data_IF_651403968265
#
_entry.id   IF_651403968265
#
_cell.length_a   1.000
_cell.length_b   1.000
_cell.length_c   1.000
_cell.angle_alpha   90.00
_cell.angle_beta   90.00
_cell.angle_gamma   90.00
#
_symmetry.space_group_name_H-M   'P 1'
#
loop_
_entity.id
_entity.type
_entity.pdbx_description
1 polymer ?
#
# COMPACT_ATOMS: atom_id res chain seq x y z
N UNK A 1 -6.98 16.48 -28.18
CA UNK A 1 -7.56 15.50 -27.16
C UNK A 1 -6.90 14.11 -27.71
N UNK A 2 -6.12 13.28 -26.40
CA UNK A 2 -5.87 12.09 -26.90
C UNK A 2 -6.33 10.95 -26.15
N UNK A 3 -7.30 10.13 -26.91
CA UNK A 3 -8.24 9.75 -25.73
C UNK A 3 -6.92 8.31 -25.01
N UNK A 4 -7.53 8.68 -23.35
CA UNK A 4 -6.97 7.94 -22.55
C UNK A 4 -7.36 6.15 -23.22
N UNK A 5 -6.53 5.17 -23.81
CA UNK A 5 -7.09 3.56 -23.83
C UNK A 5 -7.08 3.45 -22.56
N UNK A 6 -7.78 2.99 -22.00
CA UNK A 6 -8.02 2.00 -20.86
C UNK A 6 -7.36 0.76 -21.21
N UNK A 7 -6.34 0.38 -20.31
CA UNK A 7 -5.69 -1.04 -19.96
C UNK A 7 -6.07 -1.75 -19.59
N UNK A 8 -6.83 -2.32 -20.54
CA UNK A 8 -7.27 -3.87 -19.89
C UNK A 8 -7.00 -5.10 -19.75
N UNK A 9 -6.51 -5.65 -18.05
CA UNK A 9 -5.49 -6.61 -17.87
C UNK A 9 -6.39 -8.11 -18.15
N UNK A 10 -6.34 -8.90 -18.96
CA UNK A 10 -6.66 -10.55 -18.73
C UNK A 10 -5.85 -11.39 -18.59
N UNK A 11 -6.31 -11.74 -17.07
CA UNK A 11 -5.11 -13.36 -16.40
C UNK A 11 -5.49 -14.25 -16.84
N UNK A 12 -4.33 -14.62 -17.58
CA UNK A 12 -4.90 -15.69 -18.04
C UNK A 12 -3.58 -17.10 -17.29
N UNK A 13 -4.23 -18.09 -16.95
CA UNK A 13 -3.38 -19.30 -16.19
C UNK A 13 -2.58 -19.56 -17.21
N UNK A 14 -1.26 -20.27 -16.46
CA UNK A 14 -0.36 -20.49 -17.35
C UNK A 14 -0.51 -21.70 -18.21
N UNK A 15 -1.21 -22.79 -17.94
CA UNK A 15 -1.81 -23.97 -18.60
C UNK A 15 -2.90 -23.65 -19.88
N UNK A 16 -3.06 -22.23 -19.73
CA UNK A 16 -4.34 -21.94 -20.44
C UNK A 16 -3.31 -20.90 -22.01
N UNK A 17 -1.98 -20.92 -21.71
CA UNK A 17 -1.47 -19.88 -22.80
C UNK A 17 -1.02 -20.72 -23.90
N UNK A 18 -1.19 -21.66 -24.40
CA UNK A 18 -1.41 -23.04 -25.35
C UNK A 18 -2.18 -23.28 -26.13
N UNK A 19 -3.39 -22.16 -25.86
CA UNK A 19 -4.67 -22.20 -26.52
C UNK A 19 -4.45 -20.82 -27.28
N UNK A 20 -3.75 -20.34 -27.22
CA UNK A 20 -3.52 -18.73 -27.66
C UNK A 20 -2.52 -18.34 -29.22
N UNK A 21 -2.79 -18.28 -29.96
CA UNK A 21 -1.76 -17.81 -30.97
C UNK A 21 -0.36 -17.12 -30.94
N UNK A 22 0.45 -17.71 -31.44
CA UNK A 22 2.00 -17.24 -31.24
C UNK A 22 2.30 -15.71 -31.09
N UNK A 23 1.02 -14.93 -31.52
CA UNK A 23 1.13 -13.35 -32.10
C UNK A 23 0.60 -12.86 -30.15
N UNK A 24 -0.25 -13.06 -29.68
CA UNK A 24 0.20 -12.88 -28.22
C UNK A 24 1.17 -13.11 -27.20
N UNK A 25 1.83 -13.83 -27.04
CA UNK A 25 3.13 -14.45 -26.40
C UNK A 25 4.23 -13.30 -26.14
N UNK A 26 4.14 -12.28 -27.44
CA UNK A 26 5.53 -10.89 -27.56
C UNK A 26 4.92 -10.19 -26.60
N UNK A 27 3.35 -9.92 -25.97
CA UNK A 27 3.10 -8.97 -25.12
C UNK A 27 2.55 -9.55 -24.10
N UNK A 28 3.06 -10.52 -23.48
CA UNK A 28 2.79 -11.39 -21.95
C UNK A 28 3.95 -11.01 -21.39
N UNK A 29 4.63 -10.05 -20.71
CA UNK A 29 5.45 -9.87 -19.95
C UNK A 29 5.28 -10.84 -18.79
N UNK A 30 6.15 -12.09 -18.28
CA UNK A 30 5.82 -13.29 -17.65
C UNK A 30 6.08 -12.41 -16.51
N UNK A 31 4.94 -12.10 -15.53
CA UNK A 31 4.40 -11.62 -14.32
C UNK A 31 5.66 -12.58 -13.23
N UNK A 32 6.87 -12.94 -13.28
CA UNK A 32 7.26 -13.13 -12.41
C UNK A 32 6.38 -13.06 -11.19
N UNK A 33 5.72 -14.39 -10.27
CA UNK A 33 5.00 -14.28 -9.45
C UNK A 33 6.42 -13.48 -8.49
N UNK A 34 6.06 -12.67 -7.79
CA UNK A 34 6.34 -11.70 -6.57
C UNK A 34 6.51 -12.43 -5.64
N UNK A 35 7.20 -13.51 -4.94
CA UNK A 35 6.98 -14.48 -4.09
C UNK A 35 7.57 -13.52 -2.77
N UNK A 36 6.67 -13.26 -2.11
CA UNK A 36 6.83 -12.91 -0.88
C UNK A 36 8.10 -13.46 -0.34
N UNK A 37 9.07 -13.06 0.63
CA UNK A 37 10.56 -13.28 0.83
C UNK A 37 9.89 -13.98 2.03
N UNK A 38 10.50 -15.39 2.07
CA UNK A 38 10.33 -15.75 3.44
C UNK A 38 11.36 -16.55 3.81
N UNK A 39 11.36 -16.55 5.15
CA UNK A 39 12.64 -17.50 5.79
C UNK A 39 13.06 -18.55 6.00
N UNK A 40 14.27 -18.88 5.48
CA UNK A 40 14.72 -20.15 5.27
C UNK A 40 15.03 -21.18 6.58
N UNK A 41 14.56 -22.16 7.19
CA UNK A 41 14.82 -22.96 8.15
C UNK A 41 16.29 -22.31 9.28
N UNK A 42 16.09 -22.14 10.27
CA UNK A 42 17.04 -21.52 11.23
C UNK A 42 17.54 -19.99 10.76
N UNK A 43 16.32 -19.31 10.10
CA UNK A 43 17.16 -18.08 9.99
C UNK A 43 16.08 -16.67 10.22
N UNK A 44 17.00 -15.69 10.99
CA UNK A 44 16.95 -14.49 11.42
C UNK A 44 15.29 -13.77 10.76
N UNK A 45 14.46 -13.86 11.38
CA UNK A 45 13.72 -12.43 11.17
C UNK A 45 12.81 -11.59 11.65
N UNK A 46 12.34 -10.86 10.93
CA UNK A 46 11.87 -9.80 12.33
C UNK A 46 10.65 -9.61 12.28
N UNK A 47 9.75 -8.93 12.80
CA UNK A 47 8.39 -8.73 13.09
C UNK A 47 8.21 -7.91 14.12
N UNK A 48 6.60 -7.15 13.90
CA UNK A 48 5.79 -6.25 14.59
C UNK A 48 5.21 -6.93 15.67
N UNK A 49 5.37 -6.88 16.52
CA UNK A 49 4.95 -7.23 18.26
C UNK A 49 3.80 -6.16 18.72
N UNK A 50 2.69 -6.54 19.88
CA UNK A 50 2.38 -5.12 20.28
C UNK A 50 2.92 -3.69 20.34
N UNK A 51 2.08 -2.79 19.42
CA UNK A 51 2.28 -1.28 20.16
C UNK A 51 2.91 -1.21 18.90
N UNK A 52 3.26 -2.07 18.03
CA UNK A 52 4.45 -1.70 16.92
C UNK A 52 5.73 -1.72 17.02
N UNK A 53 5.91 -2.54 18.82
CA UNK A 53 7.72 -2.83 18.71
C UNK A 53 8.06 -3.56 17.40
N UNK A 54 9.52 -3.51 16.82
CA UNK A 54 10.22 -4.62 16.78
C UNK A 54 10.98 -5.64 17.40
N UNK A 55 10.75 -6.83 17.05
CA UNK A 55 11.11 -7.87 17.37
C UNK A 55 11.83 -8.46 16.16
N UNK A 56 12.56 -9.84 16.79
CA UNK A 56 13.49 -10.71 16.32
C UNK A 56 12.95 -12.05 16.53
N UNK A 57 12.93 -12.74 15.47
CA UNK A 57 13.01 -14.69 15.49
C UNK A 57 13.77 -15.21 15.11
N UNK A 58 13.61 -16.54 14.85
CA UNK A 58 14.01 -17.65 14.28
C UNK A 58 13.46 -18.74 13.45
N UNK A 59 13.32 -18.76 12.17
CA UNK A 59 11.91 -19.59 11.73
C UNK A 59 12.23 -20.51 11.87
N UNK A 60 11.20 -21.23 12.18
CA UNK A 60 11.27 -23.17 12.56
C UNK A 60 9.94 -23.33 12.00
N UNK A 61 10.60 -24.36 10.81
CA UNK A 61 9.31 -24.70 9.75
C UNK A 61 8.69 -25.64 10.62
N UNK A 62 7.19 -25.17 10.34
CA UNK A 62 5.98 -26.36 10.86
C UNK A 62 5.53 -25.01 11.60
N UNK A 63 6.35 -24.17 12.70
CA UNK A 63 5.65 -23.63 13.41
C UNK A 63 4.70 -22.88 13.24
N UNK A 64 3.45 -22.65 14.10
CA UNK A 64 1.97 -22.27 13.78
C UNK A 64 2.65 -20.82 13.27
N UNK A 65 3.42 -20.14 14.76
CA UNK A 65 3.49 -19.25 15.00
C UNK A 65 3.92 -18.28 13.90
N UNK A 66 5.04 -18.75 13.48
CA UNK A 66 5.76 -18.29 12.49
C UNK A 66 4.75 -18.08 10.93
N UNK A 67 4.42 -19.13 11.00
CA UNK A 67 3.37 -19.67 9.55
C UNK A 67 2.33 -18.46 9.51
N UNK A 68 1.60 -17.91 10.77
CA UNK A 68 0.76 -17.09 11.04
C UNK A 68 1.21 -15.89 11.03
N UNK A 69 2.86 -15.64 11.56
CA UNK A 69 3.21 -14.02 10.85
C UNK A 69 3.38 -13.68 9.39
N UNK A 70 3.68 -14.89 8.92
CA UNK A 70 4.27 -14.75 7.13
C UNK A 70 2.79 -14.80 6.75
N UNK A 71 1.77 -15.46 7.01
CA UNK A 71 0.40 -15.11 6.51
C UNK A 71 0.03 -13.85 5.95
N UNK A 72 -0.04 -13.14 7.18
CA UNK A 72 -0.68 -11.98 7.91
C UNK A 72 0.19 -11.09 7.12
N UNK A 73 1.36 -11.19 6.43
CA UNK A 73 2.82 -10.14 6.17
C UNK A 73 3.82 -10.07 7.17
N UNK A 74 3.62 -10.39 8.44
CA UNK A 74 4.63 -9.69 9.60
C UNK A 74 5.40 -10.71 9.96
N UNK A 75 6.28 -10.72 8.50
CA UNK A 75 7.84 -11.18 8.56
C UNK A 75 8.54 -10.26 7.74
N UNK A 76 9.88 -9.70 8.06
CA UNK A 76 10.43 -8.83 7.37
C UNK A 76 11.81 -9.13 7.44
N UNK A 77 12.62 -8.82 6.27
CA UNK A 77 14.42 -9.78 6.05
C UNK A 77 15.31 -8.72 7.55
N UNK A 78 14.71 -7.44 7.10
CA UNK A 78 15.56 -6.83 8.16
C UNK A 78 14.75 -5.79 9.13
N UNK A 79 15.87 -5.58 10.09
CA UNK A 79 14.70 -4.45 11.29
C UNK A 79 14.57 -3.42 10.69
N UNK A 80 15.06 -2.50 9.83
CA UNK A 80 14.73 -1.68 8.91
C UNK A 80 13.43 -1.74 8.72
N UNK A 81 13.01 -2.52 7.60
CA UNK A 81 12.04 -3.03 6.85
C UNK A 81 10.50 -2.90 7.72
N UNK A 82 11.23 -3.76 8.90
CA UNK A 82 10.29 -3.74 10.20
C UNK A 82 9.61 -2.18 11.02
N UNK A 83 10.69 -1.46 10.99
CA UNK A 83 10.58 -0.38 11.68
C UNK A 83 10.03 0.54 10.59
N UNK A 84 9.86 0.37 9.29
CA UNK A 84 9.51 1.40 7.97
C UNK A 84 7.93 0.91 8.57
N UNK A 85 7.41 -0.78 8.74
CA UNK A 85 6.03 -0.85 8.36
C UNK A 85 5.32 -0.13 9.63
N UNK A 86 6.16 -0.04 10.94
CA UNK A 86 5.96 0.12 12.45
C UNK A 86 5.45 1.36 12.52
N UNK A 87 5.99 2.53 11.55
CA UNK A 87 5.86 3.83 11.38
C UNK A 87 4.62 4.18 10.89
N UNK A 88 4.72 3.71 9.49
CA UNK A 88 3.67 3.43 8.56
C UNK A 88 1.80 3.26 9.37
N UNK A 89 1.72 2.01 10.46
CA UNK A 89 0.84 2.06 10.61
C UNK A 89 0.51 3.29 12.30
N UNK A 90 1.97 3.83 12.42
CA UNK A 90 1.43 4.93 13.78
C UNK A 90 1.08 6.16 13.11
N UNK A 91 1.59 6.14 11.69
CA UNK A 91 0.84 7.42 10.85
C UNK A 91 -0.72 7.32 10.51
N UNK A 92 -0.99 6.11 10.15
CA UNK A 92 -1.98 5.68 9.63
C UNK A 92 -2.68 5.88 10.50
N UNK A 93 -2.92 5.49 11.96
CA UNK A 93 -3.70 5.36 12.96
C UNK A 93 -3.55 6.98 13.25
N UNK A 94 -2.65 7.80 12.94
CA UNK A 94 -3.11 9.16 13.39
C UNK A 94 -4.33 9.87 12.61
N UNK A 95 -3.63 10.13 11.04
CA UNK A 95 -4.63 10.48 10.23
C UNK A 95 -6.23 9.62 10.28
N UNK A 96 -6.61 9.00 10.39
CA UNK A 96 -7.66 8.27 10.18
C UNK A 96 -8.75 8.78 11.62
N UNK A 97 -8.03 9.51 12.60
CA UNK A 97 -8.46 10.28 13.25
C UNK A 97 -9.19 11.46 12.73
N UNK A 98 -8.48 12.02 11.44
CA UNK A 98 -8.71 12.74 11.47
C UNK A 98 -10.09 13.10 10.20
N UNK A 99 -10.72 11.81 9.57
CA UNK A 99 -11.86 11.50 8.82
C UNK A 99 -13.16 12.30 9.52
N UNK A 100 -13.62 12.99 8.74
CA UNK A 100 -14.91 13.64 8.11
C UNK A 100 -15.85 13.20 7.54
N UNK A 101 -15.47 12.30 6.63
CA UNK A 101 -16.76 11.48 6.17
C UNK A 101 -16.46 10.49 5.77
N UNK A 102 -17.38 9.27 5.04
CA UNK A 102 -16.86 8.07 4.43
C UNK A 102 -17.46 8.31 3.13
N UNK A 103 -16.42 7.47 1.85
CA UNK A 103 -16.69 7.41 0.46
C UNK A 103 -18.22 7.05 0.37
N UNK A 104 -18.65 7.74 -0.57
CA UNK A 104 -20.67 8.42 -0.60
C UNK A 104 -19.84 8.70 -2.29
N UNK A 105 -20.80 7.60 -3.36
CA UNK A 105 -20.53 6.90 -4.48
C UNK A 105 -21.68 8.27 -5.13
N UNK A 106 -21.13 9.08 -6.05
CA UNK A 106 -21.87 10.39 -6.85
C UNK A 106 -21.63 11.29 -5.77
N UNK A 107 -21.50 12.06 -4.99
CA UNK A 107 -20.72 12.97 -4.28
C UNK A 107 -19.50 13.11 -3.86
N UNK A 108 -19.12 14.60 -3.73
CA UNK A 108 -17.45 14.77 -3.77
C UNK A 108 -17.06 14.17 -2.37
N UNK A 109 -15.81 13.49 -2.91
CA UNK A 109 -15.32 12.56 -1.64
C UNK A 109 -13.66 13.26 -1.64
N UNK A 110 -13.25 13.95 -0.91
CA UNK A 110 -12.11 14.39 -0.88
C UNK A 110 -11.40 13.67 0.01
N UNK A 111 -10.28 12.85 -0.58
CA UNK A 111 -9.00 12.91 -0.12
C UNK A 111 -7.28 12.44 -0.14
N UNK A 112 -6.58 12.61 0.08
CA UNK A 112 -5.33 13.30 0.39
C UNK A 112 -4.25 12.26 -0.41
N UNK A 113 -3.53 13.19 -1.62
CA UNK A 113 -2.56 12.28 -2.73
C UNK A 113 -1.09 12.75 -2.47
N UNK A 114 -0.29 12.03 -3.04
CA UNK A 114 0.92 12.61 -3.12
C UNK A 114 1.31 12.66 -4.96
N UNK A 115 1.19 13.96 -5.14
CA UNK A 115 1.23 14.71 -7.22
C UNK A 115 3.00 14.41 -6.67
N UNK A 116 3.59 12.79 -7.92
CA UNK A 116 4.77 13.25 -7.92
C UNK A 116 5.75 14.47 -9.18
N UNK A 117 4.95 14.44 -9.86
CA UNK A 117 5.08 15.98 -10.67
C UNK A 117 5.46 16.78 -9.76
N UNK A 118 4.83 17.43 -9.12
CA UNK A 118 4.70 18.68 -8.06
C UNK A 118 5.88 18.41 -6.88
N UNK A 119 5.87 16.65 -6.49
CA UNK A 119 6.73 16.88 -5.10
C UNK A 119 6.08 17.13 -4.09
N UNK A 120 4.43 17.28 -4.52
CA UNK A 120 3.12 17.51 -3.40
C UNK A 120 2.63 16.76 -2.67
N UNK A 121 2.18 16.84 -1.58
CA UNK A 121 0.87 15.84 -0.83
C UNK A 121 -0.17 17.39 -1.24
N UNK A 122 -1.47 16.95 -1.77
CA UNK A 122 -2.42 17.76 -2.23
C UNK A 122 -3.74 16.54 -1.50
N UNK A 123 -4.64 17.39 -1.36
CA UNK A 123 -6.24 17.66 -1.32
C UNK A 123 -6.80 16.46 -2.57
N UNK A 124 -7.20 16.03 -3.21
CA UNK A 124 -7.78 15.48 -4.22
C UNK A 124 -9.45 14.88 -4.43
N UNK A 125 -10.64 15.60 -5.26
CA UNK A 125 -11.79 15.20 -5.30
C UNK A 125 -12.00 14.15 -5.92
N UNK A 126 -12.78 12.75 -5.53
CA UNK A 126 -12.94 12.38 -6.70
C UNK A 126 -14.82 12.07 -6.55
N UNK A 127 -15.76 12.09 -7.30
CA UNK A 127 -17.20 11.59 -7.36
C UNK A 127 -17.50 10.16 -7.27
N UNK A 128 -16.72 9.70 -8.37
CA UNK A 128 -17.15 8.31 -9.17
C UNK A 128 -16.26 7.17 -8.93
N UNK A 129 -15.01 6.81 -7.78
CA UNK A 129 -14.41 5.81 -7.88
C UNK A 129 -13.98 5.85 -6.34
N UNK A 130 -14.01 5.09 -5.73
CA UNK A 130 -13.22 5.12 -4.50
C UNK A 130 -11.97 4.29 -5.24
N UNK A 131 -11.37 4.17 -6.22
CA UNK A 131 -10.55 3.62 -6.81
C UNK A 131 -8.78 4.08 -6.63
N UNK A 132 -9.08 5.75 -6.03
CA UNK A 132 -7.89 6.24 -6.29
C UNK A 132 -7.55 6.22 -4.28
N UNK A 133 -8.18 5.85 -3.50
CA UNK A 133 -7.99 6.09 -2.34
C UNK A 133 -6.91 4.41 -2.01
N UNK A 134 -5.82 5.03 -1.13
CA UNK A 134 -5.34 4.00 -0.80
C UNK A 134 -5.94 3.06 0.12
N UNK A 135 -6.43 1.69 0.32
CA UNK A 135 -6.93 0.93 1.12
C UNK A 135 -6.90 1.46 2.41
N UNK A 136 -7.72 2.00 3.71
CA UNK A 136 -8.01 2.39 4.85
C UNK A 136 -7.51 4.11 5.19
N UNK A 137 -7.17 5.05 4.52
CA UNK A 137 -6.69 6.38 4.27
C UNK A 137 -8.21 6.80 4.21
N UNK A 138 -8.33 7.89 4.91
CA UNK A 138 -9.95 8.25 5.67
C UNK A 138 -10.37 9.59 4.36
N UNK A 139 -11.36 9.42 4.24
CA UNK A 139 -11.97 10.53 3.65
C UNK A 139 -12.49 11.81 3.99
N UNK A 140 -12.43 13.17 3.41
CA UNK A 140 -12.66 13.94 4.14
C UNK A 140 -14.32 14.72 3.73
N UNK A 141 -15.12 15.65 4.09
CA UNK A 141 -16.24 15.95 3.83
C UNK A 141 -16.04 17.31 2.42
N UNK A 142 -15.17 17.83 3.45
CA UNK A 142 -14.54 18.82 2.32
C UNK A 142 -13.01 19.13 1.89
N UNK A 143 -12.66 19.65 0.97
CA UNK A 143 -10.90 20.18 0.79
C UNK A 143 -10.72 20.98 1.51
N UNK A 144 -11.34 21.99 2.87
CA UNK A 144 -10.76 22.64 3.81
C UNK A 144 -10.56 21.60 4.96
N UNK A 145 -10.96 20.71 5.34
CA UNK A 145 -10.61 19.28 6.05
C UNK A 145 -9.76 18.60 5.69
N UNK A 146 -9.38 17.80 4.79
CA UNK A 146 -8.39 17.63 3.79
C UNK A 146 -7.33 18.26 3.96
N UNK A 147 -7.22 19.64 3.55
CA UNK A 147 -6.03 21.06 3.83
C UNK A 147 -5.54 20.88 5.11
N UNK A 148 -6.20 20.79 5.94
CA UNK A 148 -5.96 20.92 7.67
C UNK A 148 -5.45 19.83 8.08
N UNK A 149 -5.91 18.55 7.35
CA UNK A 149 -5.43 17.27 7.79
C UNK A 149 -3.56 17.48 7.10
N UNK A 150 -3.62 17.90 6.17
CA UNK A 150 -2.54 18.30 6.04
C UNK A 150 -1.48 19.14 6.64
N UNK A 151 -1.93 20.03 6.88
CA UNK A 151 -1.05 20.66 7.84
C UNK A 151 -0.97 20.80 9.17
N UNK A 152 -1.78 19.64 10.01
CA UNK A 152 -1.83 19.11 11.01
C UNK A 152 -0.72 17.80 11.16
N UNK A 153 -0.83 17.11 10.13
CA UNK A 153 -0.01 15.73 10.33
C UNK A 153 1.05 14.90 8.79
N UNK A 154 1.58 16.57 8.35
CA UNK A 154 2.22 16.30 7.20
C UNK A 154 3.26 15.68 7.47
N UNK A 155 3.87 15.28 8.66
CA UNK A 155 5.07 14.08 8.61
C UNK A 155 4.44 13.01 8.56
N UNK A 156 3.14 12.44 8.82
CA UNK A 156 2.68 11.61 8.99
C UNK A 156 2.24 10.87 7.86
N UNK A 157 1.72 11.99 6.90
CA UNK A 157 1.35 12.22 5.34
C UNK A 157 2.44 11.71 4.37
N UNK A 158 3.62 12.58 4.72
CA UNK A 158 4.88 12.23 4.24
C UNK A 158 5.49 10.86 4.08
N UNK A 159 5.32 10.09 6.07
CA UNK A 159 5.55 8.47 6.33
C UNK A 159 4.59 7.51 5.01
N UNK A 160 3.24 8.22 4.90
CA UNK A 160 2.23 6.88 4.46
C UNK A 160 2.84 6.80 2.90
N UNK A 161 2.61 8.02 2.27
CA UNK A 161 3.49 8.16 0.95
C UNK A 161 4.78 7.43 0.39
N UNK A 162 5.78 7.20 1.86
CA UNK A 162 7.28 7.03 1.38
C UNK A 162 8.24 8.08 1.15
N UNK A 163 7.26 9.71 1.26
CA UNK A 163 8.61 10.77 0.60
C UNK A 163 9.43 10.81 1.97
N UNK A 164 10.33 11.15 1.37
CA UNK A 164 11.48 11.70 2.48
C UNK A 164 11.39 13.94 2.20
N UNK A 165 11.70 14.28 3.21
CA UNK A 165 11.57 15.93 3.13
C UNK A 165 13.09 15.76 2.26
N UNK A 166 13.71 16.56 1.20
CA UNK A 166 14.22 16.99 0.76
C UNK A 166 14.82 18.26 1.64
N UNK A 167 16.58 17.98 2.16
CA UNK A 167 16.67 18.84 2.92
C UNK A 167 17.13 20.35 1.75
#
# INVERSE_FOLDING_TARGET
>A
MVPCRGISYVIVHKDQLDKFPNILTDWFEEIKESTRWKPDRNQKYYYLGFGGSVYHDTWANGSPIDNGRFEIGNCFQTEEEAEQVAEYFKALAVVRGDATSEFVKYNDNWFIGYDPEHKSIDAFCNPYTARNGIFGLPYFATEEDAKRSIEQHKNEWLTIFGVKEEE
#
